data_IF_876981224054
#
_entry.id   IF_876981224054
#
_cell.length_a   1.000
_cell.length_b   1.000
_cell.length_c   1.000
_cell.angle_alpha   90.00
_cell.angle_beta   90.00
_cell.angle_gamma   90.00
#
_symmetry.space_group_name_H-M   'P 1'
#
loop_
_entity.id
_entity.type
_entity.pdbx_description
1 polymer ?
#
# COMPACT_ATOMS: atom_id res chain seq x y z
N UNK A 1 26.70 -26.43 64.84
CA UNK A 1 27.24 -26.57 63.75
C UNK A 1 26.17 -26.23 62.76
N UNK A 2 25.88 -25.04 62.63
CA UNK A 2 24.45 -24.08 62.05
C UNK A 2 24.57 -23.89 60.58
N UNK A 3 23.96 -24.85 60.14
CA UNK A 3 24.67 -24.67 58.28
C UNK A 3 23.35 -23.55 57.73
N UNK A 4 23.90 -22.40 56.91
CA UNK A 4 23.72 -21.37 56.71
C UNK A 4 23.44 -21.64 55.12
N UNK A 5 21.93 -21.44 54.74
CA UNK A 5 21.20 -22.06 53.74
C UNK A 5 21.20 -20.78 52.96
N UNK A 6 22.20 -20.48 51.81
CA UNK A 6 21.87 -19.40 51.11
C UNK A 6 21.16 -19.46 49.82
N UNK A 7 20.12 -19.16 49.78
CA UNK A 7 19.13 -18.50 49.18
C UNK A 7 19.62 -17.80 47.47
N UNK A 8 19.84 -17.94 46.74
CA UNK A 8 20.68 -17.62 45.63
C UNK A 8 19.45 -16.84 44.83
N UNK A 9 18.74 -15.50 44.86
CA UNK A 9 17.82 -15.51 43.98
C UNK A 9 17.88 -14.89 42.76
N UNK A 10 18.08 -15.77 41.67
CA UNK A 10 18.15 -15.95 40.62
C UNK A 10 17.23 -14.92 39.76
N UNK A 11 17.04 -13.68 39.97
CA UNK A 11 15.81 -12.52 39.21
C UNK A 11 16.33 -12.94 38.04
N UNK A 12 15.71 -13.86 37.03
CA UNK A 12 15.69 -14.20 35.48
C UNK A 12 15.31 -12.47 35.58
N UNK A 13 15.69 -11.76 34.55
CA UNK A 13 15.47 -10.57 33.92
C UNK A 13 14.94 -11.01 32.43
N UNK A 14 13.32 -11.15 32.65
CA UNK A 14 12.24 -11.76 31.14
C UNK A 14 13.01 -10.60 30.19
N UNK A 15 13.81 -10.34 29.59
CA UNK A 15 13.75 -9.07 28.43
C UNK A 15 13.11 -9.53 27.43
N UNK A 16 11.85 -8.79 27.86
CA UNK A 16 10.92 -8.94 26.97
C UNK A 16 11.33 -8.46 25.49
N UNK A 17 11.88 -8.83 24.74
CA UNK A 17 11.77 -9.00 22.90
C UNK A 17 10.29 -8.22 22.66
N UNK A 18 10.38 -7.08 22.14
CA UNK A 18 9.08 -6.23 21.98
C UNK A 18 8.47 -6.93 20.75
N UNK A 19 7.48 -7.34 20.85
CA UNK A 19 6.88 -7.96 19.97
C UNK A 19 6.61 -7.35 18.85
N UNK A 20 7.26 -7.31 18.02
CA UNK A 20 6.85 -5.53 17.05
C UNK A 20 5.21 -5.31 16.71
N UNK A 21 4.94 -4.69 17.19
CA UNK A 21 3.23 -4.24 17.43
C UNK A 21 3.04 -4.43 15.53
N UNK A 22 1.42 -4.91 15.41
CA UNK A 22 1.37 -4.96 13.84
C UNK A 22 0.20 -3.59 14.25
N UNK A 23 0.37 -3.00 13.34
CA UNK A 23 -0.77 -2.18 13.41
C UNK A 23 -0.28 -1.06 12.23
N UNK A 24 -1.83 -0.56 11.60
CA UNK A 24 -1.47 0.31 10.53
C UNK A 24 -1.24 1.87 10.56
N UNK A 25 -1.63 2.09 11.39
CA UNK A 25 -1.67 3.81 11.95
C UNK A 25 -0.43 3.52 12.44
N UNK A 26 0.75 4.51 12.64
CA UNK A 26 1.78 4.67 13.53
C UNK A 26 2.17 6.44 14.08
N UNK A 27 2.34 6.93 15.29
CA UNK A 27 2.83 7.70 15.49
C UNK A 27 4.92 7.90 14.78
N UNK A 28 5.23 8.52 14.43
CA UNK A 28 6.70 8.80 13.97
C UNK A 28 7.12 9.96 14.61
N UNK A 29 8.69 9.67 15.29
CA UNK A 29 9.09 10.89 16.17
C UNK A 29 10.59 10.89 16.00
N UNK A 30 10.60 12.05 15.64
CA UNK A 30 12.80 12.27 15.93
C UNK A 30 13.00 13.30 16.51
N UNK A 31 14.52 13.61 17.32
CA UNK A 31 14.51 14.81 17.71
C UNK A 31 14.96 16.06 16.78
N UNK A 32 14.19 16.88 16.68
CA UNK A 32 14.64 18.03 16.16
C UNK A 32 13.36 18.20 14.61
N UNK A 33 12.90 16.92 14.62
CA UNK A 33 11.87 16.76 13.91
C UNK A 33 10.35 17.56 14.23
N UNK A 34 9.46 17.16 13.60
CA UNK A 34 7.81 17.14 14.28
C UNK A 34 7.43 16.17 14.05
N UNK A 35 6.40 15.62 15.13
CA UNK A 35 5.68 14.29 15.43
C UNK A 35 5.14 14.50 14.10
N UNK A 36 4.79 13.06 13.54
CA UNK A 36 4.31 12.88 12.10
C UNK A 36 3.11 11.74 12.63
N UNK A 37 2.14 11.33 11.83
CA UNK A 37 1.87 9.82 11.83
C UNK A 37 1.86 9.54 10.19
N UNK A 38 1.69 8.15 10.22
CA UNK A 38 2.33 7.25 9.02
C UNK A 38 1.10 6.11 8.90
N UNK A 39 0.38 5.94 8.45
CA UNK A 39 -0.66 5.31 7.86
C UNK A 39 -0.74 4.26 6.63
N UNK A 40 -0.54 2.54 7.22
CA UNK A 40 -0.86 1.79 6.03
C UNK A 40 -2.14 1.91 5.11
N UNK A 41 -2.54 2.32 3.77
CA UNK A 41 -3.75 2.35 2.99
C UNK A 41 -4.27 1.01 2.59
N UNK A 42 -5.56 0.89 2.13
CA UNK A 42 -5.46 -0.22 1.20
C UNK A 42 -6.89 0.87 -0.44
N UNK A 43 -5.88 0.51 -1.58
CA UNK A 43 -6.68 1.11 -2.30
C UNK A 43 -7.79 0.82 -3.11
N UNK A 44 -8.61 -0.41 -1.88
CA UNK A 44 -10.21 -1.49 -2.14
C UNK A 44 -10.53 -1.33 -1.25
N UNK A 45 -12.00 -0.81 -0.91
CA UNK A 45 -12.38 -0.88 0.88
C UNK A 45 -13.65 -1.89 0.28
N UNK A 46 -14.32 -2.65 1.11
CA UNK A 46 -15.66 -3.02 1.04
C UNK A 46 -16.24 -2.58 2.24
N UNK A 47 -17.41 -3.39 2.68
CA UNK A 47 -18.46 -2.42 3.49
C UNK A 47 -17.80 -2.91 5.10
N UNK A 48 -17.09 -3.55 5.44
CA UNK A 48 -16.39 -3.75 6.65
C UNK A 48 -15.30 -2.41 6.97
N UNK A 49 -14.62 -2.33 6.08
CA UNK A 49 -13.36 -1.26 5.83
C UNK A 49 -14.27 0.13 5.44
N UNK A 50 -15.21 0.42 4.96
CA UNK A 50 -15.78 2.05 4.71
C UNK A 50 -15.48 2.82 5.65
N UNK A 51 -15.48 2.61 6.82
CA UNK A 51 -15.49 3.63 7.92
C UNK A 51 -13.92 3.85 8.12
N UNK A 52 -13.14 4.85 7.89
CA UNK A 52 -11.54 4.77 8.53
C UNK A 52 -12.52 5.13 9.76
N UNK A 53 -11.55 4.86 10.91
CA UNK A 53 -11.55 4.67 12.31
C UNK A 53 -11.22 6.14 12.98
N UNK A 54 -12.30 6.51 13.65
CA UNK A 54 -11.94 8.01 14.56
C UNK A 54 -10.51 8.45 15.54
N UNK A 55 -9.63 7.51 15.62
CA UNK A 55 -8.18 7.83 15.74
C UNK A 55 -7.23 7.98 14.49
N UNK A 56 -8.06 7.69 13.55
CA UNK A 56 -6.77 8.50 12.19
C UNK A 56 -7.72 10.05 11.70
N UNK A 57 -8.89 10.22 12.02
CA UNK A 57 -9.38 11.74 12.10
C UNK A 57 -8.80 12.38 12.83
N UNK A 58 -8.14 11.47 14.24
CA UNK A 58 -8.15 12.72 15.01
C UNK A 58 -6.21 12.75 14.92
N UNK A 59 -5.70 11.76 14.49
CA UNK A 59 -4.65 11.79 14.05
C UNK A 59 -4.36 12.63 13.15
N UNK A 60 -5.52 12.59 11.74
CA UNK A 60 -4.52 13.77 10.74
C UNK A 60 -5.06 15.47 10.97
N UNK A 61 -5.90 15.39 12.28
CA UNK A 61 -6.30 16.91 12.64
C UNK A 61 -4.57 17.54 13.61
N UNK A 62 -4.11 16.78 14.00
CA UNK A 62 -2.93 17.24 14.52
C UNK A 62 -2.11 17.59 13.52
N UNK A 63 -1.91 17.25 12.18
CA UNK A 63 -1.14 17.95 11.40
C UNK A 63 -1.66 18.73 10.55
N UNK A 64 -0.60 19.65 9.60
CA UNK A 64 -0.70 20.47 8.69
C UNK A 64 -0.82 20.19 7.56
N UNK A 65 -0.54 19.18 7.02
CA UNK A 65 -0.26 18.48 6.05
C UNK A 65 -0.72 17.02 5.64
N UNK A 66 -1.41 16.69 4.81
CA UNK A 66 -1.59 15.21 4.36
C UNK A 66 -0.59 15.01 3.34
N UNK A 67 0.26 13.69 3.00
CA UNK A 67 1.09 13.67 2.03
C UNK A 67 0.42 12.05 1.67
N UNK A 68 -0.08 11.86 0.18
CA UNK A 68 -0.28 10.80 -0.24
C UNK A 68 0.73 10.11 -0.99
N UNK A 69 0.85 8.72 -1.50
CA UNK A 69 1.43 8.36 -2.42
C UNK A 69 1.35 9.40 -3.91
N UNK A 70 0.13 9.92 -3.98
CA UNK A 70 -0.42 10.27 -5.45
C UNK A 70 -1.38 11.51 -5.09
N UNK A 71 -1.17 12.85 -4.89
CA UNK A 71 -2.30 13.80 -5.10
C UNK A 71 -3.20 13.58 -6.26
N UNK A 72 -4.57 12.89 -5.89
CA UNK A 72 -5.54 12.59 -6.53
C UNK A 72 -6.27 14.00 -7.18
N UNK A 73 -5.98 14.80 -7.02
CA UNK A 73 -6.89 16.50 -7.39
C UNK A 73 -5.28 16.62 -8.81
N UNK A 74 -4.76 16.23 -8.97
CA UNK A 74 -3.67 16.79 -9.85
C UNK A 74 -3.32 15.33 -10.88
N UNK A 75 -4.59 14.95 -11.51
CA UNK A 75 -4.49 13.63 -12.53
C UNK A 75 -4.22 14.48 -13.80
N UNK A 76 -2.94 13.13 -14.07
CA UNK A 76 -2.35 13.64 -15.36
C UNK A 76 -3.05 12.97 -16.40
N UNK A 77 -3.14 13.15 -17.69
CA UNK A 77 -3.56 12.18 -18.55
C UNK A 77 -2.60 10.64 -18.70
N UNK A 78 -2.50 9.70 -18.45
CA UNK A 78 -1.46 8.86 -18.45
C UNK A 78 -2.00 7.98 -19.85
N UNK A 79 -2.56 8.14 -20.51
CA UNK A 79 -2.85 7.14 -21.38
C UNK A 79 -1.71 7.21 -22.69
N UNK A 80 -0.83 8.18 -22.59
CA UNK A 80 0.65 7.80 -23.47
C UNK A 80 1.20 6.90 -22.73
N UNK A 81 1.41 6.66 -21.42
CA UNK A 81 2.56 5.81 -20.39
C UNK A 81 1.85 4.59 -20.49
N UNK A 82 0.56 4.60 -20.45
CA UNK A 82 0.09 2.86 -20.43
C UNK A 82 0.24 1.95 -21.62
N UNK A 83 0.25 3.02 -22.72
CA UNK A 83 -0.11 2.87 -23.94
C UNK A 83 1.14 1.70 -24.40
N UNK A 84 1.68 -0.15 -25.47
CA UNK A 84 2.32 -0.07 -25.59
C UNK A 84 2.49 0.23 -27.42
N UNK A 85 3.65 0.93 -27.47
CA UNK A 85 4.02 0.86 -28.86
C UNK A 85 4.61 0.33 -29.78
N UNK A 86 4.47 -1.14 -29.64
CA UNK A 86 5.12 -2.54 -30.58
C UNK A 86 4.25 -3.15 -31.00
N UNK A 87 3.26 -3.57 -29.73
CA UNK A 87 2.45 -4.77 -29.49
C UNK A 87 1.21 -4.71 -29.27
N UNK A 88 -0.18 -5.33 -29.34
CA UNK A 88 -1.37 -5.26 -28.65
C UNK A 88 -1.52 -6.53 -28.09
N UNK A 89 -2.84 -6.40 -27.15
CA UNK A 89 -2.93 -7.80 -26.23
C UNK A 89 -3.04 -8.40 -27.12
N UNK A 90 -4.03 -8.47 -28.45
CA UNK A 90 -4.20 -9.63 -29.19
C UNK A 90 -3.15 -10.17 -30.08
N UNK A 91 -1.98 -9.53 -29.91
CA UNK A 91 -0.88 -10.36 -30.40
C UNK A 91 -0.22 -10.79 -29.42
N UNK A 92 -0.30 -10.69 -28.31
CA UNK A 92 0.58 -11.23 -26.75
C UNK A 92 -0.31 -12.34 -25.89
N UNK A 93 -1.58 -12.39 -26.29
CA UNK A 93 -2.40 -13.43 -25.49
C UNK A 93 -3.17 -14.04 -26.40
N UNK A 94 -3.32 -15.71 -25.99
CA UNK A 94 -4.16 -16.92 -26.83
C UNK A 94 -5.56 -15.70 -27.22
N UNK A 95 -6.31 -16.53 -28.34
CA UNK A 95 -7.11 -16.00 -28.47
C UNK A 95 -8.05 -16.08 -27.25
N UNK A 96 -8.51 -17.52 -26.75
CA UNK A 96 -9.40 -18.05 -25.84
C UNK A 96 -9.42 -16.86 -24.88
N UNK A 97 -8.09 -16.03 -24.59
CA UNK A 97 -7.63 -15.32 -23.05
C UNK A 97 -8.42 -14.20 -23.73
N UNK A 98 -7.88 -13.71 -24.89
CA UNK A 98 -8.71 -12.52 -25.34
C UNK A 98 -10.07 -12.88 -25.45
N UNK A 99 -10.92 -13.11 -25.85
CA UNK A 99 -12.17 -13.67 -25.64
C UNK A 99 -12.83 -13.55 -24.05
N UNK A 100 -12.38 -14.34 -23.40
CA UNK A 100 -12.40 -13.86 -21.74
C UNK A 100 -12.32 -12.43 -21.11
N UNK A 101 -11.19 -12.10 -21.39
CA UNK A 101 -10.44 -10.50 -21.15
C UNK A 101 -11.56 -9.05 -21.88
N UNK A 102 -12.41 -9.99 -23.22
CA UNK A 102 -13.24 -8.86 -24.00
C UNK A 102 -14.71 -8.94 -22.87
N UNK A 103 -14.82 -9.88 -22.91
CA UNK A 103 -16.26 -10.33 -21.91
C UNK A 103 -16.37 -9.57 -20.91
N UNK A 104 -14.96 -9.59 -19.91
CA UNK A 104 -15.27 -8.66 -18.76
C UNK A 104 -14.91 -7.19 -18.98
N UNK A 105 -14.41 -6.66 -20.13
CA UNK A 105 -14.39 -5.37 -20.38
C UNK A 105 -15.29 -4.53 -20.55
N UNK A 106 -16.24 -5.47 -21.47
CA UNK A 106 -17.57 -5.15 -21.94
C UNK A 106 -18.47 -4.98 -20.34
N UNK A 107 -18.28 -6.03 -19.51
CA UNK A 107 -19.05 -6.21 -18.31
C UNK A 107 -18.79 -5.09 -17.66
N UNK A 108 -17.71 -4.56 -17.59
CA UNK A 108 -17.07 -4.10 -16.62
C UNK A 108 -16.96 -1.70 -16.82
N UNK A 109 -17.01 -1.75 -18.31
CA UNK A 109 -16.68 -0.81 -18.84
C UNK A 109 -17.76 -0.06 -19.65
N UNK A 110 -18.60 -1.49 -20.43
CA UNK A 110 -19.05 -0.91 -22.09
C UNK A 110 -18.41 -1.42 -23.12
N UNK A 111 -17.31 -1.36 -22.68
CA UNK A 111 -15.92 -1.23 -23.79
C UNK A 111 -15.36 -2.67 -24.36
N UNK A 112 -15.03 -3.11 -25.45
CA UNK A 112 -14.60 -4.29 -25.69
C UNK A 112 -12.98 -4.02 -25.74
N UNK A 113 -12.45 -5.18 -25.89
CA UNK A 113 -10.78 -5.29 -26.17
C UNK A 113 -10.46 -4.74 -26.97
N UNK A 114 -11.21 -4.09 -28.19
CA UNK A 114 -10.42 -3.28 -29.24
C UNK A 114 -10.11 -2.10 -28.99
N UNK A 115 -11.31 -1.21 -27.88
CA UNK A 115 -10.67 0.08 -27.33
C UNK A 115 -9.55 -0.06 -26.41
N UNK A 116 -9.31 -0.91 -25.75
CA UNK A 116 -7.94 -1.50 -24.70
C UNK A 116 -6.48 -1.87 -25.26
N UNK A 117 -6.92 -2.34 -26.17
CA UNK A 117 -5.89 -3.52 -27.57
C UNK A 117 -4.62 -3.16 -27.51
N UNK A 118 -3.85 -1.37 -27.33
CA UNK A 118 -2.77 -1.20 -26.66
C UNK A 118 -1.99 -0.78 -25.56
N UNK A 119 -2.98 -1.35 -24.28
CA UNK A 119 -2.86 -1.30 -22.59
C UNK A 119 -2.36 -2.25 -22.70
N UNK A 120 -0.70 -1.75 -21.88
CA UNK A 120 -0.29 -2.77 -21.37
C UNK A 120 -1.08 -3.76 -19.86
N UNK A 121 -0.34 -4.61 -20.33
CA UNK A 121 -1.32 -5.91 -19.94
C UNK A 121 -1.31 -5.47 -17.59
N UNK A 122 -0.62 -4.93 -17.38
CA UNK A 122 -0.41 -4.87 -15.88
C UNK A 122 -2.04 -3.83 -15.45
N UNK A 123 -2.02 -3.04 -16.18
CA UNK A 123 -3.16 -1.97 -16.18
C UNK A 123 -4.52 -2.53 -16.29
N UNK A 124 -4.66 -3.77 -16.73
CA UNK A 124 -6.12 -4.44 -16.90
C UNK A 124 -6.43 -4.98 -15.34
N UNK A 125 -5.49 -5.76 -14.46
CA UNK A 125 -5.61 -5.48 -12.98
C UNK A 125 -6.80 -4.79 -12.37
N UNK A 126 -6.28 -3.30 -12.47
CA UNK A 126 -7.32 -2.55 -12.16
C UNK A 126 -8.18 -2.35 -12.46
N UNK A 127 -8.73 -2.69 -13.67
CA UNK A 127 -10.26 -2.24 -14.32
C UNK A 127 -10.82 -3.91 -13.90
N UNK A 128 -10.31 -4.74 -14.34
CA UNK A 128 -10.48 -6.75 -13.47
C UNK A 128 -10.74 -6.64 -12.06
N UNK A 129 -10.13 -5.67 -10.97
CA UNK A 129 -10.79 -5.91 -9.81
C UNK A 129 -11.45 -4.94 -9.32
N UNK A 130 -11.85 -3.77 -9.70
CA UNK A 130 -13.40 -2.54 -9.67
C UNK A 130 -14.45 -3.94 -10.15
N UNK A 131 -14.57 -3.26 -8.46
CA UNK A 131 -16.22 -4.83 -8.44
C UNK A 131 -17.03 -3.43 -8.15
N UNK A 132 -18.25 -3.23 -8.14
CA UNK A 132 -19.51 -2.57 -7.62
C UNK A 132 -19.74 -2.51 -6.18
N UNK A 133 -19.27 -3.88 -5.81
CA UNK A 133 -19.45 -4.25 -4.54
C UNK A 133 -17.98 -3.43 -3.26
N UNK A 134 -17.17 -2.78 -4.18
CA UNK A 134 -16.02 -2.36 -3.70
C UNK A 134 -16.14 -0.96 -3.24
N UNK A 135 -16.14 -0.59 -1.76
CA UNK A 135 -16.03 0.90 -1.71
C UNK A 135 -15.12 1.49 -2.28
N UNK A 136 -15.26 3.46 -2.09
CA UNK A 136 -14.20 4.47 -2.10
C UNK A 136 -12.69 3.81 -1.80
N UNK A 137 -11.89 4.08 -2.27
CA UNK A 137 -10.19 3.90 -2.20
C UNK A 137 -10.05 4.65 -1.24
N UNK A 138 -8.95 3.99 0.10
CA UNK A 138 -8.94 4.60 1.48
C UNK A 138 -8.14 5.76 1.10
N UNK A 139 -7.14 6.22 0.08
CA UNK A 139 -6.43 7.13 -0.31
C UNK A 139 -7.27 8.52 -0.27
N UNK A 140 -8.57 8.44 -1.32
CA UNK A 140 -9.75 9.31 -1.44
C UNK A 140 -10.54 9.37 -0.18
N UNK A 141 -10.47 8.80 0.39
CA UNK A 141 -11.24 9.14 2.28
C UNK A 141 -10.67 9.92 2.75
N UNK A 142 -9.23 9.86 2.64
CA UNK A 142 -8.21 10.78 3.31
C UNK A 142 -8.52 11.90 2.98
N UNK A 143 -8.09 12.14 1.44
CA UNK A 143 -7.90 13.36 1.13
C UNK A 143 -9.22 14.11 1.03
N UNK A 144 -10.75 13.43 0.38
CA UNK A 144 -12.03 14.03 0.54
C UNK A 144 -11.86 14.74 2.13
N UNK A 145 -11.61 14.11 3.41
CA UNK A 145 -11.54 14.49 4.98
C UNK A 145 -10.36 15.62 4.78
N UNK A 146 -9.36 15.79 4.40
CA UNK A 146 -8.50 16.86 4.99
C UNK A 146 -9.32 17.64 3.76
N UNK A 147 -9.49 17.66 2.88
CA UNK A 147 -10.45 19.09 1.94
C UNK A 147 -11.27 19.43 3.07
N UNK A 148 -12.15 18.72 3.42
CA UNK A 148 -13.18 19.51 4.48
C UNK A 148 -12.72 19.62 5.59
N UNK A 149 -11.75 19.49 6.90
CA UNK A 149 -11.01 20.10 7.58
C UNK A 149 -9.71 21.53 7.19
N UNK A 150 -9.87 21.15 5.69
CA UNK A 150 -8.65 22.66 5.55
C UNK A 150 -6.86 22.12 5.50
N UNK A 151 -6.90 21.27 5.66
CA UNK A 151 -5.41 20.33 5.70
C UNK A 151 -5.31 20.60 4.26
N UNK A 152 -4.10 20.62 3.57
CA UNK A 152 -3.30 20.66 2.50
C UNK A 152 -3.11 19.77 2.07
N UNK A 153 -3.19 18.31 0.63
CA UNK A 153 -2.57 17.68 0.17
C UNK A 153 -1.49 17.58 -0.60
N UNK A 154 -0.66 16.87 -0.48
CA UNK A 154 0.16 16.35 -1.89
C UNK A 154 0.59 15.09 -2.39
N UNK A 155 1.38 14.84 -3.17
CA UNK A 155 1.56 13.65 -3.50
C UNK A 155 3.11 13.20 -3.07
N UNK A 156 3.91 12.27 -2.51
CA UNK A 156 5.08 12.03 -2.40
C UNK A 156 5.88 11.37 -3.69
N UNK A 157 5.07 11.18 -4.36
CA UNK A 157 5.41 10.61 -5.75
C UNK A 157 4.52 11.25 -6.92
N UNK A 158 4.91 11.42 -8.15
CA UNK A 158 3.99 11.75 -9.52
C UNK A 158 3.25 10.43 -10.28
N UNK A 159 2.69 10.65 -11.02
CA UNK A 159 1.93 9.45 -11.53
C UNK A 159 2.85 8.99 -12.36
N UNK A 160 3.53 9.87 -13.29
CA UNK A 160 4.65 9.52 -13.57
C UNK A 160 5.84 8.15 -13.48
N UNK A 161 5.83 8.48 -12.09
CA UNK A 161 6.72 7.45 -11.38
C UNK A 161 6.39 6.48 -11.38
N UNK A 162 4.81 6.33 -10.18
CA UNK A 162 4.56 5.15 -10.57
C UNK A 162 4.40 4.42 -11.32
N UNK A 163 4.09 4.50 -13.26
CA UNK A 163 3.81 4.48 -14.32
C UNK A 163 5.42 3.39 -14.68
N UNK A 164 6.14 4.26 -14.25
CA UNK A 164 7.71 3.86 -14.78
C UNK A 164 7.73 2.55 -13.65
N UNK A 165 7.67 2.83 -12.53
CA UNK A 165 7.79 1.47 -11.80
C UNK A 165 7.03 0.35 -11.99
N UNK A 166 5.59 0.26 -12.65
CA UNK A 166 5.28 -0.72 -13.32
C UNK A 166 5.88 -0.88 -14.64
N UNK A 167 6.06 -0.02 -15.55
CA UNK A 167 6.96 -0.29 -16.89
C UNK A 167 8.10 -1.20 -16.82
N UNK A 168 8.87 -1.17 -15.21
CA UNK A 168 9.65 -1.82 -15.37
C UNK A 168 9.93 -3.09 -15.07
N UNK A 169 8.71 -3.91 -14.85
CA UNK A 169 8.12 -4.97 -15.39
C UNK A 169 8.29 -5.46 -16.58
N UNK A 170 8.89 -6.56 -17.13
CA UNK A 170 8.66 -7.34 -18.64
C UNK A 170 7.65 -7.08 -19.07
N UNK A 171 7.38 -7.24 -20.59
CA UNK A 171 5.86 -7.16 -21.06
C UNK A 171 5.39 -8.61 -21.15
N UNK A 172 6.76 -9.99 -21.38
CA UNK A 172 6.67 -11.27 -20.61
C UNK A 172 5.55 -11.53 -19.15
N UNK A 173 6.49 -10.87 -18.04
CA UNK A 173 6.20 -10.98 -16.87
C UNK A 173 4.39 -10.25 -16.65
N UNK A 174 3.98 -9.08 -17.49
CA UNK A 174 2.78 -8.59 -16.99
C UNK A 174 1.86 -9.47 -18.10
N UNK A 175 2.38 -10.25 -19.45
CA UNK A 175 1.31 -11.16 -19.85
C UNK A 175 0.66 -12.25 -18.92
N UNK A 176 1.94 -12.85 -18.94
CA UNK A 176 2.51 -13.78 -17.58
C UNK A 176 0.96 -13.85 -16.18
N UNK A 177 1.35 -12.93 -15.80
CA UNK A 177 -0.18 -11.96 -14.92
C UNK A 177 -1.05 -12.02 -15.05
N UNK A 178 -1.18 -11.58 -16.55
CA UNK A 178 -2.63 -11.46 -16.91
C UNK A 178 -3.33 -12.60 -17.40
N UNK A 179 -2.79 -13.37 -18.16
CA UNK A 179 -3.26 -15.10 -18.31
C UNK A 179 -3.66 -15.19 -17.07
N UNK A 180 -2.56 -15.21 -15.55
CA UNK A 180 -3.11 -16.08 -14.49
C UNK A 180 -3.97 -15.31 -14.52
N UNK A 181 -4.22 -14.49 -14.17
CA UNK A 181 -5.75 -13.81 -13.25
C UNK A 181 -6.74 -14.33 -14.68
N UNK A 182 -6.62 -15.11 -15.71
CA UNK A 182 -8.20 -14.88 -16.24
C UNK A 182 -8.10 -16.40 -16.31
N UNK A 183 -7.45 -17.28 -16.07
CA UNK A 183 -7.66 -18.60 -15.39
C UNK A 183 -8.01 -18.80 -13.91
N UNK A 184 -7.92 -17.86 -13.43
CA UNK A 184 -7.92 -17.88 -11.75
C UNK A 184 -9.24 -17.28 -11.47
N UNK A 185 -10.03 -16.34 -11.97
CA UNK A 185 -11.45 -15.92 -11.99
C UNK A 185 -12.64 -16.73 -11.45
N UNK A 186 -12.92 -16.56 -10.28
CA UNK A 186 -13.63 -16.44 -9.37
C UNK A 186 -12.87 -17.52 -8.28
N UNK A 187 -12.34 -17.65 -7.97
CA UNK A 187 -11.35 -18.39 -7.62
C UNK A 187 -10.71 -17.51 -6.20
N UNK A 188 -10.58 -17.99 -5.19
CA UNK A 188 -10.31 -16.88 -3.80
C UNK A 188 -8.77 -16.52 -4.34
N UNK A 189 -8.67 -15.17 -4.53
CA UNK A 189 -7.31 -14.69 -4.40
C UNK A 189 -6.57 -13.75 -3.93
N UNK A 190 -5.28 -13.54 -4.77
CA UNK A 190 -4.35 -12.68 -3.12
C UNK A 190 -5.25 -11.69 -2.41
N UNK A 191 -6.06 -10.90 -3.50
CA UNK A 191 -7.14 -9.56 -2.70
C UNK A 191 -7.79 -10.04 -2.17
N UNK A 192 -8.40 -10.74 -1.85
CA UNK A 192 -9.47 -11.49 -0.77
C UNK A 192 -8.15 -12.00 0.73
N UNK A 193 -7.21 -12.27 0.07
CA UNK A 193 -6.03 -12.86 1.18
C UNK A 193 -5.57 -11.25 1.98
N UNK A 194 -5.39 -10.33 1.20
CA UNK A 194 -4.90 -8.93 1.19
C UNK A 194 -5.81 -7.88 2.49
N UNK A 195 -6.90 -8.16 1.87
CA UNK A 195 -8.14 -7.53 2.24
C UNK A 195 -8.43 -8.35 3.98
N UNK A 196 -8.15 -9.62 3.88
CA UNK A 196 -8.24 -10.47 5.48
C UNK A 196 -7.08 -9.54 6.19
N UNK A 197 -6.14 -9.78 5.87
CA UNK A 197 -4.48 -9.47 6.72
C UNK A 197 -4.63 -7.54 6.54
N UNK A 198 -5.37 -6.99 6.16
CA UNK A 198 -5.62 -5.53 6.20
C UNK A 198 -6.31 -5.36 7.12
N UNK A 199 -8.00 -5.88 7.70
CA UNK A 199 -8.56 -6.01 8.41
C UNK A 199 -7.85 -6.57 9.86
N UNK A 200 -6.92 -7.44 9.95
CA UNK A 200 -5.84 -8.06 11.15
C UNK A 200 -5.01 -6.77 11.28
N UNK A 201 -4.77 -6.58 10.32
CA UNK A 201 -3.82 -5.06 10.93
C UNK A 201 -2.31 -5.73 10.71
N UNK A 202 -1.94 -7.19 9.62
CA UNK A 202 -1.22 -8.06 9.69
C UNK A 202 -0.34 -7.29 8.76
N UNK A 203 0.11 -6.25 9.12
CA UNK A 203 1.73 -5.84 7.96
C UNK A 203 2.48 -6.45 7.52
N UNK A 204 2.86 -7.62 8.61
CA UNK A 204 3.79 -8.48 8.10
C UNK A 204 2.95 -9.52 7.42
N UNK A 205 2.32 -10.27 7.28
CA UNK A 205 1.09 -11.45 6.18
C UNK A 205 0.93 -10.15 4.71
N UNK A 206 1.17 -9.12 5.23
CA UNK A 206 0.80 -8.54 3.88
C UNK A 206 1.49 -8.44 3.27
N UNK A 207 2.96 -7.55 4.04
CA UNK A 207 4.44 -7.57 3.20
C UNK A 207 4.62 -8.97 2.42
N UNK A 208 4.85 -9.72 3.25
CA UNK A 208 5.27 -11.95 3.25
C UNK A 208 4.13 -12.12 1.26
N UNK A 209 3.31 -11.60 1.45
CA UNK A 209 2.06 -11.74 0.22
C UNK A 209 2.16 -11.09 -1.08
N UNK A 210 2.73 -9.97 -0.77
CA UNK A 210 3.24 -8.68 -1.88
C UNK A 210 4.56 -8.85 -2.41
N UNK A 211 5.28 -9.16 -1.27
CA UNK A 211 6.83 -9.41 -1.48
C UNK A 211 7.63 -10.74 -1.73
N UNK A 212 6.42 -11.85 -2.10
CA UNK A 212 6.37 -13.20 -2.48
C UNK A 212 7.23 -12.90 -3.73
N UNK A 213 7.65 -12.37 -4.94
CA UNK A 213 7.72 -12.61 -6.08
C UNK A 213 9.28 -10.96 -6.22
N UNK A 214 10.66 -11.37 -5.86
CA UNK A 214 11.67 -10.64 -6.02
C UNK A 214 11.48 -9.70 -7.52
N UNK A 215 11.32 -9.67 -8.25
CA UNK A 215 11.49 -8.78 -9.22
C UNK A 215 10.36 -7.40 -9.26
N UNK A 216 9.00 -8.52 -8.96
CA UNK A 216 7.72 -7.27 -8.58
C UNK A 216 8.33 -6.69 -7.10
N UNK A 217 8.88 -6.80 -6.39
CA UNK A 217 8.96 -6.29 -5.09
C UNK A 217 10.22 -5.36 -4.97
N UNK A 218 11.25 -5.41 -6.30
CA UNK A 218 12.30 -4.63 -6.70
C UNK A 218 11.61 -3.01 -7.17
N UNK A 219 10.85 -3.67 -8.13
CA UNK A 219 10.40 -2.56 -9.46
C UNK A 219 9.31 -1.59 -8.22
N UNK A 220 8.12 -2.68 -7.37
CA UNK A 220 7.06 -2.24 -7.04
C UNK A 220 6.94 -1.06 -5.53
N UNK A 221 7.70 -1.64 -5.02
CA UNK A 221 8.23 -1.84 -3.72
C UNK A 221 9.99 -0.99 -3.02
N UNK A 222 10.78 -1.59 -3.11
CA UNK A 222 11.72 -1.10 -2.74
C UNK A 222 12.88 0.18 -3.26
N UNK A 223 11.89 0.60 -4.54
CA UNK A 223 12.99 1.75 -4.50
C UNK A 223 11.97 2.75 -4.41
N UNK A 224 10.66 2.57 -4.47
CA UNK A 224 9.89 3.47 -3.60
C UNK A 224 9.79 4.02 -2.44
N UNK A 225 9.62 3.03 -1.61
CA UNK A 225 9.66 3.01 -0.01
C UNK A 225 11.01 3.64 0.41
N UNK A 226 12.11 3.54 -0.59
CA UNK A 226 13.40 4.71 -0.08
C UNK A 226 12.89 6.34 -0.60
N UNK A 227 12.27 6.50 -1.46
CA UNK A 227 11.54 7.81 -1.91
C UNK A 227 10.75 8.20 -0.73
N UNK A 228 10.02 7.70 -0.14
CA UNK A 228 8.76 7.65 0.81
C UNK A 228 9.92 7.99 2.07
N UNK A 229 10.47 7.39 2.68
CA UNK A 229 11.63 7.18 3.86
C UNK A 229 12.17 8.55 3.67
N UNK A 230 12.34 9.06 2.83
CA UNK A 230 13.36 10.57 2.02
C UNK A 230 12.45 11.57 2.45
N UNK A 231 11.00 11.80 1.99
CA UNK A 231 9.95 12.32 1.94
C UNK A 231 9.50 12.56 3.44
N UNK A 232 9.53 11.47 3.84
CA UNK A 232 8.72 11.51 5.51
C UNK A 232 9.87 12.48 6.36
N UNK A 233 11.44 12.25 5.90
CA UNK A 233 12.47 12.81 6.37
C UNK A 233 12.48 14.43 6.12
N UNK A 234 12.40 14.51 5.12
CA UNK A 234 12.25 16.05 4.68
C UNK A 234 11.20 17.20 5.28
N UNK A 235 10.35 16.25 4.99
CA UNK A 235 8.66 16.98 5.57
C UNK A 235 8.39 17.36 7.28
N UNK A 236 9.04 16.32 7.51
CA UNK A 236 8.55 16.55 9.09
C UNK A 236 9.58 17.33 9.75
N UNK A 237 10.98 17.38 8.86
CA UNK A 237 11.48 18.65 9.55
C UNK A 237 11.24 19.71 9.60
N UNK A 238 10.25 20.36 8.89
CA UNK A 238 9.47 21.42 8.66
C UNK A 238 8.27 21.64 9.04
N UNK A 239 7.45 20.28 9.18
CA UNK A 239 6.39 20.38 9.88
C UNK A 239 5.45 18.90 10.67
N UNK A 240 4.50 19.50 10.83
CA UNK A 240 3.52 17.97 11.53
C UNK A 240 2.77 17.34 10.05
N UNK A 241 3.24 16.44 10.00
CA UNK A 241 2.39 15.96 8.81
C UNK A 241 1.84 14.31 8.63
N UNK A 242 0.56 14.13 7.88
CA UNK A 242 0.32 12.56 8.09
C UNK A 242 0.66 12.29 7.04
N UNK A 243 1.45 10.91 7.05
CA UNK A 243 1.44 10.40 5.80
C UNK A 243 0.55 8.89 5.77
N UNK A 244 0.75 8.73 4.28
CA UNK A 244 -0.41 7.46 3.88
C UNK A 244 0.13 6.91 2.92
N UNK A 245 0.62 5.63 2.76
CA UNK A 245 0.95 5.01 1.97
C UNK A 245 0.30 3.34 2.09
N UNK A 246 0.33 2.89 1.03
CA UNK A 246 -0.24 1.39 0.30
C UNK A 246 0.56 0.89 1.87
N UNK A 247 -0.56 -0.09 2.39
CA UNK A 247 -0.15 -0.82 3.33
C UNK A 247 1.01 -2.30 3.21
N UNK A 248 1.43 -2.62 1.79
CA UNK A 248 2.40 -3.09 1.79
C UNK A 248 3.57 -2.43 1.63
N UNK A 249 3.77 -1.04 1.77
CA UNK A 249 5.12 -0.54 1.98
C UNK A 249 5.50 -0.74 3.46
N UNK A 250 4.66 -1.16 4.25
CA UNK A 250 5.09 -0.77 5.54
C UNK A 250 6.27 -1.79 6.01
N UNK A 251 5.87 -2.84 5.92
CA UNK A 251 6.64 -3.62 6.66
C UNK A 251 7.76 -4.46 5.60
N UNK A 252 8.95 -5.32 5.92
CA UNK A 252 10.02 -5.87 4.90
C UNK A 252 11.49 -5.33 5.37
N UNK A 253 12.19 -6.28 4.70
CA UNK A 253 13.44 -5.90 5.07
C UNK A 253 13.61 -4.16 4.56
N UNK A 254 13.02 -3.52 3.22
CA UNK A 254 13.32 -2.10 2.77
C UNK A 254 11.65 -1.62 2.79
N UNK A 255 10.91 -1.90 3.73
CA UNK A 255 9.68 -1.24 4.51
C UNK A 255 10.14 -0.05 5.16
N UNK A 256 9.10 0.99 4.86
CA UNK A 256 9.33 2.35 5.10
C UNK A 256 9.23 2.40 6.85
N UNK A 257 9.05 1.49 7.67
CA UNK A 257 9.20 1.62 8.92
C UNK A 257 10.73 0.97 9.36
N UNK A 258 10.96 0.10 8.52
CA UNK A 258 12.57 -0.66 9.14
C UNK A 258 13.37 0.69 8.23
N UNK A 259 13.28 1.60 7.48
CA UNK A 259 13.54 2.93 6.78
C UNK A 259 13.83 3.52 7.56
N UNK A 260 12.70 4.05 8.16
CA UNK A 260 12.45 4.92 9.19
C UNK A 260 13.43 4.88 10.35
N UNK A 261 13.63 3.37 11.47
CA UNK A 261 13.95 3.17 12.37
C UNK A 261 16.25 3.09 11.75
N UNK A 262 16.14 3.14 11.14
CA UNK A 262 17.30 3.25 10.08
C UNK A 262 18.20 4.50 10.04
N UNK A 263 17.02 5.79 10.60
CA UNK A 263 17.08 7.07 10.13
C UNK A 263 17.17 7.62 11.88
N UNK A 264 17.15 6.76 13.24
CA UNK A 264 16.82 6.93 14.13
C UNK A 264 15.35 7.84 14.46
N UNK A 265 14.40 6.87 13.75
CA UNK A 265 12.83 7.69 14.19
C UNK A 265 12.51 6.63 15.34
N UNK A 266 11.92 7.15 16.05
CA UNK A 266 10.99 6.36 17.00
C UNK A 266 9.85 6.22 16.48
N UNK A 267 9.42 4.88 16.77
CA UNK A 267 7.91 4.48 16.00
C UNK A 267 7.00 3.94 16.84
N UNK A 268 5.93 4.45 17.13
CA UNK A 268 5.10 3.93 18.26
C UNK A 268 3.33 3.53 17.59
N UNK A 269 3.29 2.45 17.52
CA UNK A 269 1.76 1.59 16.93
C UNK A 269 0.76 2.44 17.44
N UNK A 270 -0.37 2.92 16.99
CA UNK A 270 -1.77 3.41 17.04
C UNK A 270 -2.63 2.42 16.96
N UNK A 271 -3.40 1.75 18.12
CA UNK A 271 -4.63 0.95 17.63
C UNK A 271 -5.73 1.85 16.79
N UNK A 272 -5.94 1.21 15.78
CA UNK A 272 -6.91 1.83 15.40
C UNK A 272 -8.69 1.11 15.36
N UNK A 273 -8.71 -0.23 16.23
CA UNK A 273 -9.59 -0.86 16.61
C UNK A 273 -9.61 -1.17 17.97
N UNK A 274 -10.81 -0.72 18.59
CA UNK A 274 -11.50 -1.11 19.86
C UNK A 274 -11.48 -2.51 20.07
N UNK A 275 -10.72 -2.75 21.12
CA UNK A 275 -11.05 -3.96 21.58
C UNK A 275 -12.09 -4.08 21.77
N UNK A 276 -13.65 -5.29 21.08
CA UNK A 276 -14.79 -5.23 21.53
C UNK A 276 -14.57 -6.65 22.48
#
# INVERSE_FOLDING_TARGET
MKRLIIFSLFSILFCRLPIQAQALLWQISKPGHHTCYLMGTIHITDEEIKEVNDTVWTCMQQCSLLALELDLHKMENIMEYITMKNNTIDQILSPEDCHILDSLLRKKTRMGLTFFNKMQPIFFYSIIMMDDKHGTAMDLLLQNHADKIGIATMGMESMKDQIKAFQSISLEQQTKGLTEMLHNLGQPNELDSLMTLYKQQDIKGMALLIQSDPSLTKALIEHRNKGFAKHIHRLSADKSVFFAVGAGHLEGKQGVLNLLRKRNYTLQAISIYTEK
#
